data_IF_982835472881
#
_entry.id   IF_982835472881
#
_cell.length_a   1.000
_cell.length_b   1.000
_cell.length_c   1.000
_cell.angle_alpha   90.00
_cell.angle_beta   90.00
_cell.angle_gamma   90.00
#
_symmetry.space_group_name_H-M   'P 1'
#
loop_
_entity.id
_entity.type
_entity.pdbx_description
1 polymer ?
#
# COMPACT_ATOMS: atom_id res chain seq x y z
N UNK A 1 -0.86 46.27 -12.56
CA UNK A 1 -0.82 44.54 -12.66
C UNK A 1 0.12 44.71 -13.81
N UNK A 2 1.24 43.65 -13.21
CA UNK A 2 2.28 43.54 -13.98
C UNK A 2 1.80 41.92 -15.76
N UNK A 3 2.43 42.76 -16.58
CA UNK A 3 2.26 42.22 -17.66
C UNK A 3 2.94 41.08 -17.67
N UNK A 4 4.29 40.60 -16.43
CA UNK A 4 4.85 39.22 -16.31
C UNK A 4 3.89 38.31 -15.56
N UNK A 5 3.11 38.90 -14.50
CA UNK A 5 2.07 38.22 -13.37
C UNK A 5 0.63 37.66 -14.62
N UNK A 6 0.56 38.55 -15.83
CA UNK A 6 -0.55 38.34 -15.81
C UNK A 6 -0.57 36.76 -17.17
N UNK A 7 1.06 37.26 -17.67
CA UNK A 7 2.11 35.55 -18.65
C UNK A 7 1.78 34.46 -17.94
N UNK A 8 2.19 34.85 -16.53
CA UNK A 8 2.28 33.42 -15.92
C UNK A 8 0.87 32.80 -15.65
N UNK A 9 -0.31 33.90 -15.40
CA UNK A 9 -1.44 33.41 -14.97
C UNK A 9 -1.94 32.67 -15.87
N UNK A 10 -1.74 32.89 -17.47
CA UNK A 10 -2.37 32.43 -18.82
C UNK A 10 -1.56 31.08 -18.90
N UNK A 11 -0.64 31.11 -18.85
CA UNK A 11 0.12 29.90 -18.91
C UNK A 11 -0.34 28.71 -17.60
N UNK A 12 -0.15 29.20 -16.60
CA UNK A 12 -0.94 27.78 -15.48
C UNK A 12 -2.36 27.94 -16.46
N UNK A 13 -3.03 29.03 -16.88
CA UNK A 13 -4.28 27.98 -16.91
C UNK A 13 -4.41 27.76 -18.42
N UNK A 14 -3.41 27.87 -19.37
CA UNK A 14 -3.20 26.33 -20.68
C UNK A 14 -3.02 25.41 -20.10
N UNK A 15 -1.93 25.30 -19.10
CA UNK A 15 -1.29 23.88 -18.64
C UNK A 15 -2.42 23.18 -18.16
N UNK A 16 -3.24 23.95 -17.06
CA UNK A 16 -4.39 23.20 -16.78
C UNK A 16 -5.08 22.37 -17.50
N UNK A 17 -5.77 23.76 -18.54
CA UNK A 17 -6.70 23.06 -20.05
C UNK A 17 -6.03 21.52 -20.29
N UNK A 18 -4.79 22.11 -20.82
CA UNK A 18 -4.00 20.81 -21.41
C UNK A 18 -4.28 19.42 -20.51
N UNK A 19 -3.36 19.50 -19.31
CA UNK A 19 -3.96 18.40 -18.45
C UNK A 19 -4.96 17.81 -18.06
N UNK A 20 -6.03 17.96 -17.82
CA UNK A 20 -7.66 17.93 -18.23
C UNK A 20 -7.56 17.41 -19.58
N UNK A 21 -7.52 18.00 -20.97
CA UNK A 21 -7.70 17.23 -21.92
C UNK A 21 -6.61 15.93 -22.26
N UNK A 22 -5.82 15.88 -21.24
CA UNK A 22 -4.98 14.85 -21.98
C UNK A 22 -5.59 13.75 -20.98
N UNK A 23 -5.97 14.18 -19.38
CA UNK A 23 -6.89 12.68 -18.67
C UNK A 23 -8.16 12.41 -19.16
N UNK A 24 -8.56 13.12 -19.53
CA UNK A 24 -9.86 12.77 -20.49
C UNK A 24 -9.83 11.94 -21.42
N UNK A 25 -8.52 12.05 -22.42
CA UNK A 25 -8.01 11.21 -24.05
C UNK A 25 -8.03 9.69 -23.44
N UNK A 26 -6.92 9.89 -21.96
CA UNK A 26 -6.55 8.75 -21.00
C UNK A 26 -7.80 8.06 -20.55
N UNK A 27 -8.43 8.49 -20.33
CA UNK A 27 -9.64 7.97 -19.15
C UNK A 27 -10.60 7.31 -20.08
N UNK A 28 -11.52 7.91 -21.90
CA UNK A 28 -12.00 7.76 -22.41
C UNK A 28 -11.30 6.04 -22.90
N UNK A 29 -9.95 6.17 -23.36
CA UNK A 29 -9.43 5.28 -23.81
C UNK A 29 -9.06 4.02 -23.07
N UNK A 30 -8.80 4.22 -21.95
CA UNK A 30 -8.55 3.11 -21.19
C UNK A 30 -9.98 2.24 -20.42
N UNK A 31 -10.84 3.43 -20.55
CA UNK A 31 -12.91 2.60 -20.28
C UNK A 31 -13.22 1.97 -21.41
N UNK A 32 -12.60 2.11 -22.55
CA UNK A 32 -13.19 1.05 -24.31
C UNK A 32 -12.04 0.11 -23.41
N UNK A 33 -10.75 -0.41 -23.16
CA UNK A 33 -10.48 -1.05 -23.57
C UNK A 33 -10.16 -2.53 -22.28
N UNK A 34 -10.76 -1.67 -20.91
CA UNK A 34 -11.44 -2.16 -19.83
C UNK A 34 -12.49 -3.20 -20.20
N UNK A 35 -13.28 -2.13 -21.11
CA UNK A 35 -14.60 -3.13 -21.43
C UNK A 35 -14.28 -3.91 -22.62
N UNK A 36 -13.55 -4.05 -23.07
CA UNK A 36 -13.28 -5.47 -24.34
C UNK A 36 -12.69 -6.26 -23.49
N UNK A 37 -11.52 -6.11 -22.69
CA UNK A 37 -11.36 -7.27 -22.27
C UNK A 37 -12.33 -7.74 -21.41
N UNK A 38 -13.33 -6.92 -20.47
CA UNK A 38 -14.41 -7.73 -19.57
C UNK A 38 -14.98 -8.56 -20.35
N UNK A 39 -15.75 -8.05 -21.95
CA UNK A 39 -16.09 -8.49 -22.61
C UNK A 39 -15.57 -10.30 -22.79
N UNK A 40 -14.46 -9.75 -23.40
CA UNK A 40 -13.97 -10.89 -23.77
C UNK A 40 -13.76 -12.00 -22.51
N UNK A 41 -13.16 -11.86 -21.06
CA UNK A 41 -13.64 -12.64 -20.08
C UNK A 41 -14.63 -12.98 -19.56
N UNK A 42 -15.68 -12.53 -20.29
CA UNK A 42 -17.48 -12.35 -20.01
C UNK A 42 -17.27 -13.50 -20.61
N UNK A 43 -17.39 -13.80 -21.81
CA UNK A 43 -17.80 -14.81 -23.18
C UNK A 43 -16.79 -15.69 -23.27
N UNK A 44 -15.47 -15.74 -22.78
CA UNK A 44 -14.71 -17.04 -22.47
C UNK A 44 -15.29 -17.50 -21.23
N UNK A 45 -16.15 -17.11 -20.24
CA UNK A 45 -17.00 -18.07 -18.96
C UNK A 45 -18.03 -18.41 -19.57
N UNK A 46 -18.94 -17.94 -20.48
CA UNK A 46 -20.15 -18.09 -20.82
C UNK A 46 -19.97 -18.78 -22.30
N UNK A 47 -18.87 -19.61 -22.94
CA UNK A 47 -19.25 -20.08 -24.14
C UNK A 47 -18.49 -21.76 -23.46
N UNK A 48 -17.71 -21.44 -22.26
CA UNK A 48 -17.38 -22.98 -22.00
C UNK A 48 -18.74 -24.35 -21.23
N UNK A 49 -19.42 -24.80 -22.47
CA UNK A 49 -19.85 -26.01 -21.93
C UNK A 49 -19.36 -26.84 -22.13
N UNK A 50 -18.56 -27.13 -21.32
CA UNK A 50 -18.10 -28.53 -20.82
C UNK A 50 -18.09 -28.43 -19.48
N UNK A 51 -18.54 -29.60 -18.77
CA UNK A 51 -18.42 -29.67 -16.89
C UNK A 51 -16.71 -29.67 -17.04
N UNK A 52 -16.44 -28.41 -16.73
CA UNK A 52 -15.06 -28.78 -16.04
C UNK A 52 -15.42 -28.42 -14.37
N UNK A 53 -14.28 -30.06 -14.81
CA UNK A 53 -13.97 -30.40 -13.05
C UNK A 53 -12.63 -29.58 -13.05
N UNK A 54 -12.50 -28.19 -12.66
CA UNK A 54 -11.75 -27.34 -12.41
C UNK A 54 -10.88 -27.57 -10.70
N UNK A 55 -10.16 -28.64 -11.00
CA UNK A 55 -9.07 -28.41 -9.67
C UNK A 55 -8.11 -28.17 -9.87
N UNK A 56 -8.10 -26.44 -9.35
CA UNK A 56 -7.19 -25.35 -10.23
C UNK A 56 -5.74 -25.89 -9.34
N UNK A 57 -4.99 -26.45 -10.26
CA UNK A 57 -3.42 -26.65 -9.93
C UNK A 57 -2.91 -25.79 -11.02
N UNK A 58 -2.37 -24.48 -10.17
CA UNK A 58 -1.82 -23.74 -11.09
C UNK A 58 -0.15 -24.25 -11.72
N UNK A 59 -0.20 -25.00 -13.05
CA UNK A 59 1.16 -25.43 -13.50
C UNK A 59 2.08 -24.06 -13.54
N UNK A 60 3.22 -24.35 -12.68
CA UNK A 60 4.48 -24.26 -12.89
C UNK A 60 5.26 -23.85 -14.02
N UNK A 61 4.93 -22.63 -14.65
CA UNK A 61 6.35 -22.21 -15.94
C UNK A 61 7.13 -21.82 -15.58
N UNK A 62 8.31 -22.67 -15.06
CA UNK A 62 9.66 -22.95 -15.05
C UNK A 62 9.87 -21.73 -16.11
N UNK A 63 10.57 -20.71 -15.21
CA UNK A 63 11.91 -19.76 -16.03
C UNK A 63 13.12 -19.54 -15.26
N UNK A 64 13.93 -20.68 -15.65
CA UNK A 64 15.14 -20.24 -14.92
C UNK A 64 15.46 -19.01 -15.62
N UNK A 65 15.92 -18.00 -14.84
CA UNK A 65 17.39 -17.67 -15.80
C UNK A 65 18.38 -17.07 -14.22
N UNK A 66 19.39 -17.88 -13.83
CA UNK A 66 20.38 -16.87 -13.23
C UNK A 66 20.15 -15.81 -11.48
N UNK A 67 21.41 -17.14 -11.00
CA UNK A 67 22.00 -16.49 -10.04
C UNK A 67 22.30 -15.27 -9.78
N UNK A 68 22.08 -14.37 -8.22
CA UNK A 68 22.82 -14.33 -7.67
C UNK A 68 22.88 -14.47 -6.28
N UNK A 69 23.49 -15.02 -5.72
CA UNK A 69 24.00 -15.78 -5.00
C UNK A 69 24.33 -15.06 -3.73
N UNK A 70 23.61 -14.50 -2.62
CA UNK A 70 23.64 -13.97 -1.24
C UNK A 70 23.29 -14.83 -0.49
N UNK A 71 24.11 -15.19 -0.07
CA UNK A 71 23.88 -16.32 1.38
C UNK A 71 23.93 -15.13 2.18
N UNK A 72 23.14 -15.18 2.90
CA UNK A 72 23.00 -14.83 4.61
C UNK A 72 21.17 -14.85 5.10
N UNK A 73 21.34 -16.13 6.18
CA UNK A 73 20.24 -16.29 7.62
C UNK A 73 19.30 -17.01 6.79
N UNK A 74 19.77 -17.90 6.53
CA UNK A 74 18.10 -19.36 7.01
C UNK A 74 17.54 -18.60 8.30
N UNK A 75 16.39 -18.41 7.94
CA UNK A 75 15.05 -18.50 9.23
C UNK A 75 14.42 -19.19 8.21
N UNK A 76 13.82 -20.02 8.10
CA UNK A 76 12.56 -21.41 7.81
C UNK A 76 11.83 -20.39 8.24
N UNK A 77 11.49 -20.38 7.44
CA UNK A 77 9.84 -19.16 7.24
C UNK A 77 8.70 -20.43 7.39
N UNK A 78 8.65 -21.10 8.45
CA UNK A 78 7.15 -22.12 8.57
C UNK A 78 6.23 -21.67 7.55
N UNK A 79 5.91 -22.60 7.00
CA UNK A 79 5.46 -22.21 6.13
C UNK A 79 3.93 -22.40 6.24
N UNK A 80 3.15 -21.43 6.97
CA UNK A 80 1.96 -22.19 7.45
C UNK A 80 1.10 -22.90 6.39
N UNK A 81 0.56 -23.49 6.89
CA UNK A 81 0.05 -24.85 6.04
C UNK A 81 -0.80 -24.06 5.14
N UNK A 82 -1.62 -25.01 4.43
CA UNK A 82 -2.50 -24.33 2.93
C UNK A 82 -3.93 -23.88 3.66
N UNK A 83 -4.50 -23.11 4.19
CA UNK A 83 -5.53 -22.13 4.70
C UNK A 83 -5.55 -22.01 6.19
N UNK A 84 -4.27 -21.29 7.07
CA UNK A 84 -3.99 -20.97 7.55
C UNK A 84 -3.93 -19.20 8.09
N UNK A 85 -3.69 -18.77 6.52
CA UNK A 85 -3.30 -16.91 6.88
C UNK A 85 -4.49 -16.38 6.90
N UNK A 86 -6.00 -16.87 6.81
CA UNK A 86 -7.18 -16.56 7.29
C UNK A 86 -7.31 -16.42 9.02
N UNK A 87 -7.76 -17.58 9.16
CA UNK A 87 -7.65 -17.61 10.82
C UNK A 87 -6.88 -16.77 11.97
N UNK A 88 -5.61 -17.07 11.02
CA UNK A 88 -4.58 -16.49 12.06
C UNK A 88 -4.50 -14.71 12.10
N UNK A 89 -4.83 -14.46 10.89
CA UNK A 89 -5.13 -12.40 10.61
C UNK A 89 -6.11 -12.21 11.13
N UNK A 90 -7.30 -13.06 11.18
CA UNK A 90 -8.17 -12.59 11.99
C UNK A 90 -8.22 -12.68 13.30
N UNK A 91 -7.25 -13.53 13.85
CA UNK A 91 -7.41 -13.78 15.32
C UNK A 91 -6.50 -12.24 16.10
N UNK A 92 -5.49 -12.00 14.99
CA UNK A 92 -4.67 -11.01 15.45
C UNK A 92 -5.25 -10.19 15.57
N UNK A 93 -6.37 -10.01 14.22
CA UNK A 93 -6.70 -8.18 14.45
C UNK A 93 -7.73 -8.54 15.67
N UNK A 94 -8.49 -9.13 16.58
CA UNK A 94 -9.30 -9.51 17.25
C UNK A 94 -8.84 -9.49 18.40
N UNK A 95 -7.17 -10.00 18.47
CA UNK A 95 -6.37 -9.62 20.12
C UNK A 95 -5.70 -7.99 19.78
N UNK A 96 -6.15 -7.64 18.70
CA UNK A 96 -6.02 -6.17 19.23
C UNK A 96 -6.49 -4.77 18.60
N UNK A 97 -7.37 -4.54 19.69
CA UNK A 97 -8.56 -4.13 19.53
C UNK A 97 -8.74 -2.25 19.10
N UNK A 98 -7.43 -2.06 19.65
CA UNK A 98 -6.64 -0.56 18.94
C UNK A 98 -6.61 -0.41 17.71
N UNK A 99 -6.86 -1.89 16.41
CA UNK A 99 -6.70 -1.87 15.19
C UNK A 99 -5.12 -1.80 14.72
N UNK A 100 -4.55 -2.23 13.98
CA UNK A 100 -3.50 -2.57 12.97
C UNK A 100 -3.67 -1.99 11.56
N UNK A 101 -2.11 -1.11 11.54
CA UNK A 101 -2.19 -1.34 10.16
C UNK A 101 -1.74 -2.45 9.42
N UNK A 102 -2.01 -2.45 7.61
CA UNK A 102 -1.81 -3.63 6.88
C UNK A 102 -0.31 -4.31 7.16
N UNK A 103 0.93 -3.02 7.23
CA UNK A 103 2.10 -3.30 7.49
C UNK A 103 2.32 -3.54 8.89
N UNK A 104 2.21 -3.66 10.17
CA UNK A 104 1.96 -4.34 11.17
C UNK A 104 1.14 -5.57 11.44
N UNK A 105 0.29 -6.00 10.56
CA UNK A 105 -0.36 -6.97 10.60
C UNK A 105 0.65 -8.18 9.52
N UNK A 106 1.20 -7.81 8.70
CA UNK A 106 2.73 -8.49 7.55
C UNK A 106 3.35 -8.29 8.88
N UNK A 107 4.35 -7.51 9.53
CA UNK A 107 5.54 -7.84 10.23
C UNK A 107 5.31 -8.91 11.48
N UNK A 108 4.15 -8.81 11.52
CA UNK A 108 3.29 -9.96 12.95
C UNK A 108 3.59 -11.09 12.52
N UNK A 109 2.54 -11.63 11.28
CA UNK A 109 2.43 -12.82 10.91
C UNK A 109 3.12 -13.32 10.22
N UNK A 110 3.96 -12.64 9.61
CA UNK A 110 5.10 -12.77 8.35
C UNK A 110 5.05 -13.37 7.29
N UNK A 111 3.45 -13.01 6.90
CA UNK A 111 2.99 -13.35 5.74
C UNK A 111 3.37 -11.87 4.33
N UNK A 112 3.08 -12.72 3.36
CA UNK A 112 3.52 -12.28 1.92
C UNK A 112 2.41 -11.07 1.90
N UNK A 113 2.69 -9.71 1.45
CA UNK A 113 1.89 -8.48 1.51
C UNK A 113 0.53 -8.97 0.73
N UNK A 114 0.71 -9.59 -0.40
CA UNK A 114 -0.41 -9.90 -1.37
C UNK A 114 -1.42 -10.84 -0.72
N UNK A 115 -0.81 -11.72 -0.03
CA UNK A 115 -1.83 -12.87 0.58
C UNK A 115 -2.76 -12.12 1.91
N UNK A 116 -2.31 -11.62 2.83
CA UNK A 116 -2.09 -10.25 4.04
C UNK A 116 -3.76 -9.58 3.05
N UNK A 117 -3.49 -8.76 2.13
CA UNK A 117 -3.96 -8.06 1.19
C UNK A 117 -5.59 -8.38 0.70
N UNK A 118 -5.20 -9.69 0.33
CA UNK A 118 -6.32 -10.49 -0.38
C UNK A 118 -7.30 -10.88 1.09
N UNK A 119 -6.55 -11.42 2.26
CA UNK A 119 -7.18 -12.12 2.88
C UNK A 119 -7.89 -10.83 4.32
N UNK A 120 -7.42 -9.47 4.11
CA UNK A 120 -8.05 -8.34 4.68
C UNK A 120 -9.54 -7.79 3.57
N UNK A 121 -9.03 -8.00 2.45
CA UNK A 121 -10.63 -7.87 1.95
C UNK A 121 -11.53 -8.73 2.12
N UNK A 122 -11.37 -10.30 2.09
CA UNK A 122 -12.19 -11.24 1.91
C UNK A 122 -12.44 -10.96 3.22
N UNK A 123 -12.26 -10.94 4.53
CA UNK A 123 -12.71 -10.91 5.90
C UNK A 123 -13.60 -9.35 6.03
N UNK A 124 -13.37 -8.51 5.03
CA UNK A 124 -13.88 -6.88 5.23
C UNK A 124 -15.06 -7.45 4.48
N UNK A 125 -15.25 -7.81 2.97
CA UNK A 125 -16.23 -8.29 1.88
C UNK A 125 -17.32 -9.17 2.52
N UNK A 126 -16.97 -10.29 2.67
CA UNK A 126 -17.48 -11.47 2.19
C UNK A 126 -18.27 -11.64 3.93
N UNK A 127 -17.35 -11.60 5.10
CA UNK A 127 -17.55 -12.00 6.82
C UNK A 127 -17.91 -10.56 7.16
N UNK A 128 -17.93 -9.99 6.70
CA UNK A 128 -18.00 -8.48 7.40
C UNK A 128 -17.66 -8.96 9.23
N UNK A 129 -16.54 -9.24 9.18
CA UNK A 129 -15.45 -9.68 10.40
C UNK A 129 -14.57 -8.60 10.64
N UNK A 130 -14.27 -7.52 10.26
CA UNK A 130 -13.07 -6.63 10.39
C UNK A 130 -13.32 -5.29 9.53
N UNK A 131 -12.95 -4.21 9.83
CA UNK A 131 -13.72 -3.57 8.90
C UNK A 131 -12.27 -2.54 9.09
N UNK A 132 -12.17 -1.58 8.00
CA UNK A 132 -11.15 -0.79 7.64
C UNK A 132 -11.37 0.56 7.91
N UNK A 133 -10.83 1.52 9.18
CA UNK A 133 -11.05 3.12 9.53
C UNK A 133 -9.55 4.09 9.42
N UNK A 134 -9.52 4.58 8.67
CA UNK A 134 -7.96 5.44 8.46
C UNK A 134 -6.60 4.72 8.33
N UNK A 135 -7.08 4.00 7.36
CA UNK A 135 -5.70 2.92 6.57
C UNK A 135 -5.08 1.75 8.29
N UNK A 136 -6.40 1.68 8.86
CA UNK A 136 -5.95 0.44 10.16
C UNK A 136 -7.04 -0.18 10.19
N UNK A 137 -7.13 -1.74 10.39
CA UNK A 137 -8.10 -2.62 10.63
C UNK A 137 -8.51 -2.73 11.74
N UNK A 138 -9.91 -2.61 11.79
CA UNK A 138 -10.00 -3.22 13.77
C UNK A 138 -11.37 -4.41 13.34
N UNK A 139 -11.45 -4.93 14.73
CA UNK A 139 -12.39 -6.08 14.62
C UNK A 139 -13.66 -5.59 14.54
N UNK A 140 -14.95 -5.73 13.92
CA UNK A 140 -16.21 -5.22 13.87
C UNK A 140 -16.49 -5.50 15.54
N UNK A 141 -17.29 -4.03 15.64
CA UNK A 141 -18.39 -3.89 17.05
C UNK A 141 -16.93 -3.22 18.11
N UNK A 142 -15.67 -3.50 17.68
CA UNK A 142 -14.66 -2.50 18.52
C UNK A 142 -15.20 -0.87 19.06
N UNK A 143 -15.16 -1.00 20.13
CA UNK A 143 -15.49 0.38 20.77
C UNK A 143 -14.89 1.64 20.06
N UNK A 144 -13.59 1.13 19.63
CA UNK A 144 -12.33 2.25 19.12
C UNK A 144 -12.77 2.59 17.61
N UNK A 145 -13.82 2.14 17.01
CA UNK A 145 -14.05 2.38 15.52
C UNK A 145 -15.16 3.69 15.63
N UNK A 146 -15.71 3.44 16.75
CA UNK A 146 -16.43 5.09 17.19
C UNK A 146 -15.65 6.10 17.44
N UNK A 147 -14.34 5.98 17.56
CA UNK A 147 -13.94 7.04 18.42
C UNK A 147 -12.86 7.30 16.67
N UNK A 148 -12.17 6.24 16.11
CA UNK A 148 -11.69 6.23 15.03
C UNK A 148 -12.36 7.52 13.82
N UNK A 149 -14.04 6.64 13.86
CA UNK A 149 -14.86 7.59 12.82
C UNK A 149 -14.94 9.05 12.88
N UNK A 150 -15.38 9.38 14.73
CA UNK A 150 -14.93 11.17 15.03
C UNK A 150 -13.81 11.27 14.33
N UNK A 151 -13.06 10.61 14.54
CA UNK A 151 -11.86 11.57 14.29
C UNK A 151 -11.35 11.89 12.82
N UNK A 152 -11.58 10.99 12.34
CA UNK A 152 -11.77 10.88 10.71
C UNK A 152 -13.17 11.66 10.35
N UNK A 153 -14.01 11.86 10.76
CA UNK A 153 -14.95 13.26 10.57
C UNK A 153 -14.49 14.66 10.65
N UNK A 154 -13.52 14.79 11.39
CA UNK A 154 -13.17 16.04 12.11
C UNK A 154 -12.33 16.14 11.47
N UNK A 155 -11.08 15.54 10.78
CA UNK A 155 -10.54 15.79 9.92
C UNK A 155 -10.58 16.18 8.81
N UNK A 156 -11.74 15.40 7.90
CA UNK A 156 -12.14 15.55 7.04
C UNK A 156 -13.15 17.39 6.99
N UNK A 157 -13.63 17.38 7.81
CA UNK A 157 -14.34 18.51 8.12
C UNK A 157 -13.07 20.25 8.04
N UNK A 158 -11.81 19.32 8.77
CA UNK A 158 -10.96 20.92 8.73
C UNK A 158 -10.58 20.78 7.58
N UNK A 159 -9.91 20.24 6.83
CA UNK A 159 -9.59 19.71 5.20
C UNK A 159 -10.59 20.60 4.16
N UNK A 160 -11.26 20.13 4.64
CA UNK A 160 -12.71 20.93 3.56
C UNK A 160 -13.01 22.61 4.20
N UNK A 161 -12.22 23.16 4.82
CA UNK A 161 -11.85 24.76 5.22
C UNK A 161 -12.82 25.56 5.52
N UNK A 162 -13.93 24.17 6.79
CA UNK A 162 -14.81 24.52 7.52
C UNK A 162 -15.02 25.00 9.05
N UNK A 163 -13.18 24.61 9.10
CA UNK A 163 -12.76 24.91 10.56
C UNK A 163 -11.11 25.19 10.37
N UNK A 164 -10.79 26.30 10.92
CA UNK A 164 -9.35 26.93 11.05
C UNK A 164 -8.47 26.32 11.72
N UNK A 165 -8.45 25.02 12.63
CA UNK A 165 -7.98 25.06 13.48
C UNK A 165 -7.77 22.79 13.13
N UNK A 166 -7.05 22.41 12.95
CA UNK A 166 -6.59 21.26 12.51
C UNK A 166 -6.28 20.74 13.77
N UNK A 167 -7.59 19.65 14.45
CA UNK A 167 -7.14 18.75 15.83
C UNK A 167 -5.51 18.23 16.00
N UNK A 168 -4.93 19.24 17.11
CA UNK A 168 -3.64 18.73 17.51
C UNK A 168 -2.68 17.79 17.23
N UNK A 169 -1.71 17.92 15.97
CA UNK A 169 -1.26 17.39 15.57
C UNK A 169 -0.32 16.79 16.28
N UNK A 170 -0.46 15.09 16.11
CA UNK A 170 0.60 14.91 17.20
C UNK A 170 1.24 15.59 18.07
N UNK A 171 0.89 14.85 19.48
CA UNK A 171 1.78 15.29 20.72
C UNK A 171 2.83 14.03 20.30
N UNK A 172 3.54 13.70 19.63
CA UNK A 172 4.90 13.24 19.90
C UNK A 172 5.32 13.07 21.24
N UNK A 173 4.74 12.31 21.93
CA UNK A 173 5.07 11.61 23.26
C UNK A 173 6.80 11.68 23.28
N UNK A 174 7.23 12.53 24.12
CA UNK A 174 8.73 12.70 24.80
C UNK A 174 9.21 11.48 24.52
N UNK A 175 10.34 11.12 23.65
CA UNK A 175 11.18 10.41 23.99
C UNK A 175 12.47 10.71 22.91
N UNK A 176 13.50 12.09 23.58
CA UNK A 176 14.78 12.32 23.21
C UNK A 176 15.99 10.62 23.74
N UNK A 177 16.68 10.09 22.75
CA UNK A 177 17.73 9.93 23.01
C UNK A 177 19.07 10.99 22.08
N UNK A 178 19.74 11.75 22.88
CA UNK A 178 20.75 12.50 22.43
C UNK A 178 21.71 11.68 21.97
N UNK A 179 21.93 11.66 20.65
CA UNK A 179 23.25 11.30 19.84
C UNK A 179 23.91 12.87 20.41
N UNK A 180 25.30 12.62 20.67
CA UNK A 180 26.14 13.14 21.49
C UNK A 180 27.27 13.16 19.71
N UNK A 181 27.27 14.58 19.98
CA UNK A 181 28.83 15.04 18.59
C UNK A 181 29.71 13.69 18.23
N UNK A 182 29.83 13.38 17.18
CA UNK A 182 31.08 12.35 16.51
C UNK A 182 31.85 13.61 15.86
N UNK A 183 33.02 14.18 16.49
CA UNK A 183 33.84 14.78 15.61
C UNK A 183 34.75 14.10 14.22
N UNK A 184 34.39 14.60 13.12
CA UNK A 184 35.30 14.25 12.00
C UNK A 184 36.34 14.68 12.27
N UNK A 185 37.10 12.92 11.98
CA UNK A 185 38.59 13.03 11.66
C UNK A 185 39.22 13.36 10.21
N UNK A 186 39.91 14.25 9.99
CA UNK A 186 40.53 15.00 8.72
C UNK A 186 40.76 13.53 7.68
N UNK A 187 40.34 14.13 6.50
CA UNK A 187 40.75 13.20 4.98
C UNK A 187 42.41 13.14 5.47
N UNK A 188 42.88 11.71 4.89
CA UNK A 188 44.35 11.10 4.97
C UNK A 188 44.01 10.98 3.44
N UNK A 189 44.34 11.85 2.48
CA UNK A 189 45.49 11.52 1.24
C UNK A 189 46.28 10.51 1.65
N UNK A 190 46.41 9.40 1.04
CA UNK A 190 47.45 8.97 0.57
C UNK A 190 48.05 8.02 -0.45
N UNK A 191 48.01 8.80 -1.88
CA UNK A 191 48.51 8.33 -3.22
C UNK A 191 49.64 7.11 -2.76
N UNK A 192 49.57 6.52 -3.21
CA UNK A 192 51.24 5.90 -4.59
C UNK A 192 50.72 5.14 -5.04
N UNK A 193 51.92 6.15 -6.86
CA UNK A 193 51.87 5.47 -7.19
C UNK A 193 52.90 4.52 -7.58
N UNK A 194 52.75 3.66 -8.75
CA UNK A 194 53.88 2.64 -9.37
C UNK A 194 53.97 1.33 -8.58
N UNK A 195 54.18 0.25 -8.98
CA UNK A 195 55.17 -0.49 -10.14
C UNK A 195 54.44 -1.43 -11.11
N UNK A 196 55.03 -1.55 -12.52
CA UNK A 196 55.75 -2.62 -12.91
C UNK A 196 54.99 -4.11 -12.64
N UNK A 197 54.49 -4.59 -14.13
CA UNK A 197 54.79 -5.70 -14.52
C UNK A 197 54.22 -6.37 -15.57
#
# INVERSE_FOLDING_TARGET
>A
MDKLDQLNSDMAAMMRLALDDAYEAGFAAGKESARAELLTKLNAVLSSDEPVSASFTPSSTDVRNAEVATDNGSVEVDRAAPGTVKPAVLKLIQDNPRGLTRRQIIEMTGFKHNSVRGTLWQLNTQEDAVVNYDGKWYPKGSPHIAEARDKSARYQMAIAGIRDEPPDAFATDGSKPGSTGGSYPPENHSNPAQHER
#
